data_IF_783227978296
#
_entry.id   IF_783227978296
#
_cell.length_a   1.000
_cell.length_b   1.000
_cell.length_c   1.000
_cell.angle_alpha   90.00
_cell.angle_beta   90.00
_cell.angle_gamma   90.00
#
_symmetry.space_group_name_H-M   'P 1'
#
loop_
_entity.id
_entity.type
_entity.pdbx_description
1 polymer ?
#
# COMPACT_ATOMS: atom_id res chain seq x y z
N UNK A 1 11.17 1.62 -7.64
CA UNK A 1 10.68 1.17 -8.94
C UNK A 1 11.40 -0.21 -9.14
N UNK A 2 10.78 -0.83 -9.90
CA UNK A 2 11.42 -2.10 -10.72
C UNK A 2 12.39 -1.72 -11.97
N UNK A 3 13.24 -2.42 -12.66
CA UNK A 3 14.03 -2.74 -13.91
C UNK A 3 12.94 -1.78 -15.13
N UNK A 4 11.96 -2.21 -14.98
CA UNK A 4 10.77 -2.13 -15.91
C UNK A 4 10.25 -0.64 -15.86
N UNK A 5 10.49 -0.23 -14.67
CA UNK A 5 9.80 1.48 -14.38
C UNK A 5 8.61 1.36 -13.54
N UNK A 6 7.58 -0.06 -13.47
CA UNK A 6 6.79 -0.05 -12.69
C UNK A 6 7.13 -0.19 -10.85
N UNK A 7 6.27 0.15 -10.32
CA UNK A 7 6.33 0.26 -8.45
C UNK A 7 6.51 -0.79 -8.11
N UNK A 8 7.38 -1.20 -7.07
CA UNK A 8 7.93 -2.41 -6.47
C UNK A 8 7.79 -1.85 -5.19
N UNK A 9 8.75 -1.61 -4.20
CA UNK A 9 8.37 -0.93 -2.91
C UNK A 9 9.02 0.16 -2.39
N UNK A 10 8.95 0.38 -1.26
CA UNK A 10 10.17 1.69 -0.85
C UNK A 10 11.11 1.05 -0.29
N UNK A 11 12.40 2.00 0.49
CA UNK A 11 14.10 1.66 1.18
C UNK A 11 13.45 0.40 1.96
N UNK A 12 12.67 0.51 2.95
CA UNK A 12 12.26 -0.69 3.89
C UNK A 12 11.02 -1.04 4.11
N UNK A 13 9.91 -0.82 3.04
CA UNK A 13 8.71 -1.43 2.96
C UNK A 13 7.81 -1.13 2.11
N UNK A 14 7.11 -2.52 2.02
CA UNK A 14 5.92 -2.77 0.83
C UNK A 14 4.91 -1.37 0.66
N UNK A 15 4.58 -1.01 -0.25
CA UNK A 15 4.05 0.12 -0.71
C UNK A 15 2.17 -0.68 -1.32
N UNK A 16 1.47 0.23 -0.43
CA UNK A 16 -0.35 0.33 -0.83
C UNK A 16 -0.40 1.20 -1.75
N UNK A 17 -1.39 1.77 -2.50
CA UNK A 17 -2.06 2.85 -3.27
C UNK A 17 -3.28 2.44 -3.11
N UNK A 18 -3.87 3.50 -2.63
CA UNK A 18 -5.61 3.45 -3.11
C UNK A 18 -6.29 4.13 -4.55
N UNK A 19 -6.91 3.74 -5.16
CA UNK A 19 -7.45 4.90 -6.57
C UNK A 19 -8.52 3.84 -6.37
N UNK A 20 -9.68 4.64 -7.01
CA UNK A 20 -11.13 4.36 -7.16
C UNK A 20 -11.66 2.99 -6.18
N UNK A 21 -11.21 3.92 -5.14
CA UNK A 21 -11.68 2.92 -3.59
C UNK A 21 -11.46 1.33 -3.86
N UNK A 22 -10.27 1.08 -4.14
CA UNK A 22 -9.85 -0.08 -4.42
C UNK A 22 -8.31 -0.16 -3.83
N UNK A 23 -7.57 -0.99 -2.99
CA UNK A 23 -5.92 -0.91 -2.63
C UNK A 23 -5.52 -1.82 -3.92
N UNK A 24 -4.12 -1.37 -3.98
CA UNK A 24 -3.42 -2.12 -5.11
C UNK A 24 -1.91 -1.94 -4.18
N UNK A 25 -1.25 -3.14 -4.53
CA UNK A 25 -0.23 -3.50 -4.28
C UNK A 25 0.82 -4.04 -5.26
N UNK A 26 2.22 -3.69 -5.41
CA UNK A 26 2.65 -4.04 -5.78
C UNK A 26 3.09 -5.71 -6.07
N UNK A 27 2.81 -6.37 -7.12
CA UNK A 27 2.63 -8.13 -7.35
C UNK A 27 4.49 -8.36 -6.79
N UNK A 28 3.96 -9.87 -6.74
CA UNK A 28 5.43 -10.19 -6.00
C UNK A 28 6.70 -10.36 -7.48
N UNK A 29 5.88 -10.53 -8.68
CA UNK A 29 6.72 -10.61 -9.71
C UNK A 29 7.01 -9.50 -10.18
N UNK A 30 6.98 -8.16 -9.45
CA UNK A 30 7.75 -6.68 -9.62
C UNK A 30 8.61 -6.97 -8.83
N UNK A 31 9.10 -7.95 -8.11
CA UNK A 31 10.62 -7.77 -7.21
C UNK A 31 10.78 -7.33 -6.01
N UNK A 32 8.98 -7.32 -5.58
CA UNK A 32 8.99 -6.61 -4.24
C UNK A 32 9.10 -7.56 -2.91
N UNK A 33 9.54 -7.31 -2.04
CA UNK A 33 9.92 -8.82 -0.67
C UNK A 33 8.07 -8.83 -0.45
N UNK A 34 7.86 -10.04 -0.25
CA UNK A 34 7.03 -10.65 0.90
C UNK A 34 6.69 -10.71 1.93
N UNK A 35 6.52 -9.22 2.39
CA UNK A 35 6.78 -8.75 3.93
C UNK A 35 5.81 -9.30 5.05
N UNK A 36 6.19 -10.00 6.30
CA UNK A 36 5.25 -9.84 6.88
C UNK A 36 4.01 -9.23 7.27
N UNK A 37 4.28 -7.88 7.34
CA UNK A 37 2.89 -7.06 7.87
C UNK A 37 2.50 -6.68 6.37
N UNK A 38 2.75 -7.04 4.91
CA UNK A 38 2.02 -6.96 3.86
C UNK A 38 1.37 -7.73 4.03
N UNK A 39 1.69 -8.99 4.40
CA UNK A 39 0.67 -10.09 4.56
C UNK A 39 -0.49 -9.89 5.49
N UNK A 40 -0.39 -9.49 6.51
CA UNK A 40 -0.98 -8.54 7.78
C UNK A 40 -2.14 -8.01 6.78
N UNK A 41 -1.61 -7.15 6.45
CA UNK A 41 -2.66 -5.89 5.57
C UNK A 41 -3.78 -6.64 4.64
N UNK A 42 -2.37 -7.32 3.91
CA UNK A 42 -3.87 -8.08 3.24
C UNK A 42 -4.65 -8.71 3.48
N UNK A 43 -4.69 -9.99 4.32
CA UNK A 43 -5.35 -10.77 5.45
C UNK A 43 -6.63 -9.32 5.46
N UNK A 44 -6.29 -8.50 6.64
CA UNK A 44 -7.32 -7.58 7.41
C UNK A 44 -8.27 -7.41 6.19
N UNK A 45 -7.53 -6.26 4.65
CA UNK A 45 -7.78 -6.13 3.72
C UNK A 45 -9.51 -7.16 3.34
N UNK A 46 -8.94 -8.18 3.33
CA UNK A 46 -9.83 -9.43 2.83
C UNK A 46 -10.74 -9.46 3.66
N UNK A 47 -10.43 -9.92 4.83
CA UNK A 47 -11.59 -10.42 6.26
C UNK A 47 -12.57 -9.06 6.30
N UNK A 48 -11.71 -7.88 6.15
CA UNK A 48 -13.17 -6.91 6.47
C UNK A 48 -13.92 -6.06 5.06
N UNK A 49 -13.97 -7.02 3.73
CA UNK A 49 -14.36 -6.75 2.83
C UNK A 49 -13.66 -5.40 1.87
N UNK A 50 -12.31 -5.61 2.51
CA UNK A 50 -12.06 -3.83 1.54
C UNK A 50 -11.06 -4.63 -0.25
N UNK A 51 -12.02 -4.18 -1.06
CA UNK A 51 -10.80 -4.68 -2.42
C UNK A 51 -10.12 -4.62 -2.71
N UNK A 52 -9.29 -5.35 -2.99
CA UNK A 52 -7.31 -5.20 -3.03
C UNK A 52 -7.24 -6.43 -3.92
N UNK A 53 -6.13 -5.70 -4.97
CA UNK A 53 -5.25 -6.32 -5.74
C UNK A 53 -3.70 -6.30 -5.83
N UNK A 54 -3.02 -7.52 -6.21
CA UNK A 54 -1.64 -7.76 -6.16
C UNK A 54 -1.73 -7.54 -8.01
N UNK A 55 -0.90 -6.04 -8.00
CA UNK A 55 -0.70 -5.76 -9.56
C UNK A 55 0.65 -5.30 -10.34
N UNK A 56 0.93 -5.24 -11.65
CA UNK A 56 1.63 -4.33 -11.89
C UNK A 56 1.71 -2.94 -11.61
N UNK A 57 2.10 -1.98 -11.10
CA UNK A 57 1.37 -1.04 -10.96
C UNK A 57 2.53 0.45 -11.66
N UNK A 58 1.91 1.22 -12.71
CA UNK A 58 2.37 2.45 -13.32
C UNK A 58 2.66 3.19 -12.32
N UNK A 59 4.18 4.14 -12.06
CA UNK A 59 3.95 5.35 -10.65
C UNK A 59 3.36 6.41 -11.21
N UNK A 60 2.77 6.42 -12.30
CA UNK A 60 1.84 7.57 -13.02
C UNK A 60 0.29 7.70 -11.81
N UNK A 61 0.15 6.54 -11.12
CA UNK A 61 -0.80 6.32 -10.37
C UNK A 61 -0.58 7.16 -9.23
N UNK A 62 0.38 7.58 -8.71
CA UNK A 62 0.82 8.16 -7.76
C UNK A 62 0.18 9.79 -7.76
N UNK A 63 0.17 10.44 -8.53
CA UNK A 63 -0.72 11.88 -8.79
C UNK A 63 -1.91 11.46 -8.98
N UNK A 64 -2.73 10.56 -9.28
CA UNK A 64 -4.14 10.74 -9.08
C UNK A 64 -4.59 9.83 -8.00
N UNK A 65 -4.06 8.99 -7.11
CA UNK A 65 -4.39 8.34 -6.16
C UNK A 65 -4.90 8.95 -5.19
N UNK A 66 -5.89 8.23 -4.57
CA UNK A 66 -6.56 8.85 -3.27
C UNK A 66 -5.92 8.91 -2.54
N UNK A 67 -5.20 7.82 -1.81
CA UNK A 67 -4.22 7.76 -0.58
C UNK A 67 -3.13 6.44 -1.01
N UNK A 68 -2.28 6.77 -0.18
CA UNK A 68 -0.51 5.71 -0.47
C UNK A 68 -0.47 6.11 1.11
N UNK A 69 0.12 4.51 0.90
CA UNK A 69 0.50 4.00 2.53
C UNK A 69 1.76 3.24 2.36
N UNK A 70 2.65 2.61 3.31
CA UNK A 70 3.64 1.96 3.65
C UNK A 70 3.62 0.82 4.74
N UNK A 71 4.54 -0.01 4.47
CA UNK A 71 3.95 -0.72 5.88
C UNK A 71 5.85 -1.34 5.79
N UNK A 72 5.91 -1.89 7.16
CA UNK A 72 7.18 -2.78 7.71
C UNK A 72 6.39 -3.79 8.41
N UNK A 73 7.54 -4.77 9.78
CA UNK A 73 7.42 -5.13 10.36
C UNK A 73 7.84 -4.71 11.77
N UNK A 74 8.46 -3.29 11.61
CA UNK A 74 9.07 -2.53 12.82
C UNK A 74 7.99 -1.21 12.69
N UNK A 75 7.58 -0.67 11.87
CA UNK A 75 6.83 0.47 11.83
C UNK A 75 5.22 0.41 11.61
N UNK A 76 5.01 -1.01 11.49
CA UNK A 76 3.80 -1.38 11.48
C UNK A 76 3.10 -0.16 9.51
N UNK A 77 1.64 0.23 9.98
CA UNK A 77 1.41 0.58 8.59
C UNK A 77 1.66 2.35 8.89
N UNK A 78 2.28 2.72 7.93
CA UNK A 78 2.34 4.12 7.74
C UNK A 78 1.88 5.23 6.63
N UNK A 79 0.87 6.35 6.75
CA UNK A 79 0.58 7.07 5.80
C UNK A 79 1.35 7.78 5.01
N UNK A 80 1.40 7.91 4.12
CA UNK A 80 2.15 9.01 2.94
C UNK A 80 1.56 10.06 2.75
N UNK A 81 1.89 11.07 3.55
CA UNK A 81 0.80 12.40 3.52
C UNK A 81 1.17 13.38 1.93
N UNK A 82 2.28 12.66 0.93
CA UNK A 82 1.91 13.34 -0.37
C UNK A 82 3.35 12.83 -1.66
N UNK A 83 2.93 12.93 -2.76
CA UNK A 83 3.74 12.75 -3.63
C UNK A 83 3.85 14.36 -4.87
N UNK A 84 4.95 14.39 -4.57
CA UNK A 84 5.15 16.01 -5.30
C UNK A 84 4.18 17.01 -4.94
N UNK A 85 3.74 17.24 -5.94
CA UNK A 85 2.34 18.54 -5.39
C UNK A 85 1.09 17.85 -4.88
N UNK A 86 0.75 16.19 -5.21
CA UNK A 86 -0.68 15.50 -4.69
C UNK A 86 -0.31 15.74 -3.36
N UNK A 87 -1.62 15.63 -2.57
CA UNK A 87 -1.57 15.12 -0.94
C UNK A 87 -3.04 14.48 -1.16
N UNK A 88 -2.54 13.41 -0.41
CA UNK A 88 -3.27 11.97 -0.26
C UNK A 88 -4.58 12.17 1.18
N UNK A 89 -5.44 11.28 0.93
CA UNK A 89 -6.26 11.23 2.22
C UNK A 89 -5.65 9.94 3.32
N UNK A 90 -6.09 9.63 4.18
CA UNK A 90 -5.73 8.76 5.49
C UNK A 90 -6.54 7.96 5.62
N UNK A 91 -8.11 7.52 5.11
CA UNK A 91 -9.46 6.66 5.55
C UNK A 91 -8.88 5.32 5.69
N UNK A 92 -8.01 4.75 4.40
CA UNK A 92 -7.53 3.10 4.65
C UNK A 92 -6.82 2.56 5.67
N UNK A 93 -5.79 3.41 5.74
CA UNK A 93 -4.52 3.49 6.28
C UNK A 93 -4.74 3.98 8.15
N UNK A 94 -5.86 4.40 8.53
CA UNK A 94 -5.76 4.82 9.50
C UNK A 94 -6.84 3.57 10.00
N UNK A 95 -8.39 3.51 9.83
CA UNK A 95 -8.84 2.47 9.73
C UNK A 95 -8.19 0.92 9.85
N UNK A 96 -7.20 0.77 8.72
CA UNK A 96 -6.45 -0.67 9.18
C UNK A 96 -5.72 -0.76 10.14
N UNK A 97 -5.10 0.47 10.53
CA UNK A 97 -4.01 1.04 12.06
C UNK A 97 -4.62 0.60 13.26
N UNK A 98 -6.30 1.11 12.93
CA UNK A 98 -7.04 0.88 14.06
C UNK A 98 -7.29 -0.53 14.45
N UNK A 99 -7.49 -0.97 13.68
CA UNK A 99 -7.91 -2.50 13.45
C UNK A 99 -6.71 -3.45 14.04
N UNK A 100 -5.38 -3.19 13.52
CA UNK A 100 -4.34 -3.72 13.91
C UNK A 100 -4.17 -3.81 15.40
N UNK A 101 -4.65 -2.32 16.08
CA UNK A 101 -3.96 -2.57 17.45
C UNK A 101 -5.18 -2.55 18.49
N UNK A 102 -6.20 -3.72 17.71
CA UNK A 102 -7.31 -4.43 18.62
C UNK A 102 -7.08 -6.07 18.35
N UNK A 103 -6.09 -6.32 17.69
CA UNK A 103 -5.47 -7.57 17.84
C UNK A 103 -4.76 -8.10 18.93
#
# INVERSE_FOLDING_TARGET
MNQHGFLCESISSNIFVVYDQQIYTPALSEGCIAGVMRNVVMGMAKSNGIPMVEAQINPEVLNEAEEVFITNATGGIRWVMGYGRKRYFNEISKDLSARLNQL
#
